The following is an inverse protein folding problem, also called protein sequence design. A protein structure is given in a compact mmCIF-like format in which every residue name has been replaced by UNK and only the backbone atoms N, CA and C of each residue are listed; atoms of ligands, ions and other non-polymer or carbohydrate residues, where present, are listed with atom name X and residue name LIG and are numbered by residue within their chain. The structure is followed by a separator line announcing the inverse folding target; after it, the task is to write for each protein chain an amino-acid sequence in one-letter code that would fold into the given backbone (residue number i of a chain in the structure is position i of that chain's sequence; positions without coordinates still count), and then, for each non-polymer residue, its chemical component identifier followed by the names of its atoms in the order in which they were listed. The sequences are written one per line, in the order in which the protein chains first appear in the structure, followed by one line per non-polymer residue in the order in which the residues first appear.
data_IF_025482205506
#
_entry.id   IF_025482205506
#
_cell.length_a   1.000
_cell.length_b   1.000
_cell.length_c   1.000
_cell.angle_alpha   90.00
_cell.angle_beta   90.00
_cell.angle_gamma   90.00
#
_symmetry.space_group_name_H-M   'P 1'
#
loop_
_entity.id
_entity.type
_entity.pdbx_description
1 polymer ?
#
# COMPACT_ATOMS: atom_id res chain seq x y z
N UNK A 1 -7.46 -10.74 -6.63
CA UNK A 1 -8.98 -11.63 -5.90
C UNK A 1 -10.06 -10.78 -6.70
N UNK A 2 -10.69 -11.36 -7.20
CA UNK A 2 -12.34 -10.36 -8.25
C UNK A 2 -13.09 -10.36 -6.58
N UNK A 3 -13.52 -8.97 -6.50
CA UNK A 3 -14.12 -8.38 -5.65
C UNK A 3 -13.40 -7.79 -4.04
N UNK A 4 -12.90 -7.99 -3.98
CA UNK A 4 -12.30 -7.51 -2.81
C UNK A 4 -11.57 -5.65 -2.72
N UNK A 5 -11.92 -4.26 -2.68
CA UNK A 5 -11.43 -3.45 -2.85
C UNK A 5 -9.91 -3.47 -1.97
N UNK A 6 -8.80 -3.62 -2.74
CA UNK A 6 -7.87 -3.03 -1.93
C UNK A 6 -8.03 -1.60 -0.92
N UNK A 7 -8.80 -0.57 -1.54
CA UNK A 7 -9.04 0.96 -0.59
C UNK A 7 -10.13 0.31 0.54
N UNK A 8 -11.29 -0.63 0.44
CA UNK A 8 -11.46 -0.38 1.43
C UNK A 8 -10.70 -1.73 3.07
N UNK A 9 -10.37 -2.33 2.12
CA UNK A 9 -8.80 -3.25 3.27
C UNK A 9 -8.36 -2.57 3.63
N UNK A 10 -7.80 -0.83 3.21
CA UNK A 10 -6.86 -0.26 3.56
C UNK A 10 -7.41 0.68 5.18
N UNK A 11 -8.76 0.84 4.43
CA UNK A 11 -9.65 1.84 5.40
C UNK A 11 -10.33 0.93 6.53
N UNK A 12 -10.39 -0.37 6.48
CA UNK A 12 -10.49 -1.19 8.08
C UNK A 12 -8.77 -1.39 8.74
N UNK A 13 -8.29 -1.68 7.84
CA UNK A 13 -6.69 -1.72 8.36
C UNK A 13 -5.99 -0.86 9.66
N UNK A 14 -6.86 0.78 8.72
CA UNK A 14 -6.79 1.99 9.31
C UNK A 14 -6.96 2.46 10.49
N UNK A 15 -8.39 2.10 10.41
CA UNK A 15 -9.50 1.72 11.41
C UNK A 15 -9.29 1.62 12.93
N UNK A 16 -8.97 -0.34 12.08
CA UNK A 16 -8.52 -0.71 13.65
C UNK A 16 -7.13 -0.68 14.01
N UNK A 17 -6.02 -0.30 13.49
CA UNK A 17 -4.89 -0.56 13.40
C UNK A 17 -4.41 0.98 12.81
N UNK A 18 -4.10 2.06 13.40
CA UNK A 18 -3.68 3.24 12.72
C UNK A 18 -2.23 3.38 12.72
N UNK A 19 -1.78 2.81 13.10
CA UNK A 19 -0.03 3.18 13.08
C UNK A 19 0.06 2.21 12.69
N UNK A 20 -0.29 0.99 11.81
CA UNK A 20 0.35 0.26 11.20
C UNK A 20 0.61 0.68 9.52
N UNK A 21 1.67 0.02 8.93
CA UNK A 21 2.26 0.58 7.82
C UNK A 21 2.02 -0.18 6.71
N UNK A 22 1.46 0.21 5.92
CA UNK A 22 0.29 -0.63 4.53
C UNK A 22 0.85 -0.52 3.31
N UNK A 23 1.48 -1.21 2.66
CA UNK A 23 1.86 -0.94 1.52
C UNK A 23 1.25 -1.72 0.27
N UNK A 24 1.00 -0.90 -0.53
CA UNK A 24 -0.03 -1.49 -1.28
C UNK A 24 0.50 -1.58 -3.08
N UNK A 25 0.52 -2.84 -3.30
CA UNK A 25 0.91 -3.26 -4.65
C UNK A 25 -0.11 -3.42 -6.08
N UNK A 26 0.40 -3.01 -6.54
CA UNK A 26 -0.28 -2.41 -7.85
C UNK A 26 0.14 -3.41 -9.45
N UNK A 27 -0.51 -3.78 -9.89
CA UNK A 27 -0.57 -4.87 -11.19
C UNK A 27 -1.46 -4.00 -12.12
N UNK A 28 -0.69 -2.94 -12.98
CA UNK A 28 -1.71 -2.14 -13.89
C UNK A 28 -2.64 -0.92 -14.03
N UNK A 29 -2.23 0.11 -14.27
CA UNK A 29 -3.06 1.16 -14.49
C UNK A 29 -4.31 1.87 -13.23
N UNK A 30 -4.17 1.53 -12.11
CA UNK A 30 -5.19 2.16 -11.21
C UNK A 30 -4.20 2.80 -10.62
N UNK A 31 -3.28 3.48 -11.45
CA UNK A 31 -2.40 4.84 -10.57
C UNK A 31 -3.65 5.85 -9.31
N UNK A 32 -4.59 6.02 -10.41
CA UNK A 32 -5.59 6.87 -9.43
C UNK A 32 -6.12 6.55 -8.09
N UNK A 33 -6.23 5.18 -8.25
CA UNK A 33 -6.63 3.93 -6.93
C UNK A 33 -5.17 4.31 -5.93
N UNK A 34 -4.19 4.32 -6.62
CA UNK A 34 -2.85 4.26 -5.67
C UNK A 34 -3.12 5.53 -5.13
N UNK A 35 -2.62 6.25 -5.81
CA UNK A 35 -2.59 8.09 -5.42
C UNK A 35 -3.82 8.49 -4.07
N UNK A 36 -5.08 7.69 -4.53
CA UNK A 36 -6.16 7.64 -3.47
C UNK A 36 -6.04 6.92 -2.07
N UNK A 37 -5.45 5.56 -2.21
CA UNK A 37 -4.92 5.17 -1.09
C UNK A 37 -3.62 6.17 0.09
N UNK A 38 -3.18 6.56 -0.83
CA UNK A 38 -1.76 7.23 -0.33
C UNK A 38 -2.59 8.25 0.54
N UNK A 39 -3.71 8.95 0.02
CA UNK A 39 -4.27 10.15 0.62
C UNK A 39 -4.81 9.55 1.77
N UNK A 40 -5.41 8.22 1.68
CA UNK A 40 -6.13 7.98 2.80
C UNK A 40 -5.38 7.38 3.97
N UNK A 41 -4.09 7.43 3.68
CA UNK A 41 -3.08 6.95 4.95
C UNK A 41 -2.10 5.68 4.85
N UNK A 42 -2.27 5.45 3.37
CA UNK A 42 -0.94 4.02 2.98
C UNK A 42 0.41 4.91 3.46
N UNK A 43 1.27 3.73 3.75
CA UNK A 43 2.59 4.27 3.66
C UNK A 43 3.23 4.50 3.24
N UNK A 44 3.37 3.46 1.72
CA UNK A 44 3.33 3.73 0.80
C UNK A 44 2.76 2.96 -0.62
N UNK A 45 3.49 2.81 -1.64
CA UNK A 45 2.65 2.04 -2.94
C UNK A 45 3.83 1.34 -3.54
N UNK A 46 3.70 0.51 -4.14
CA UNK A 46 4.66 -0.63 -5.39
C UNK A 46 4.20 -1.09 -6.58
N UNK A 47 4.55 -0.17 -7.60
CA UNK A 47 4.47 -0.58 -8.77
C UNK A 47 4.90 -1.93 -9.01
N UNK A 48 4.59 -2.57 -10.18
CA UNK A 48 5.06 -3.96 -10.56
C UNK A 48 5.31 -3.59 -12.20
N UNK A 49 6.25 -3.77 -12.86
CA UNK A 49 7.09 -4.80 -12.36
C UNK A 49 8.05 -4.15 -10.80
N UNK A 50 8.64 -4.18 -9.57
CA UNK A 50 9.04 -3.78 -8.94
C UNK A 50 10.72 -4.30 -8.66
N UNK A 51 11.43 -4.27 -8.24
CA UNK A 51 12.59 -4.80 -7.54
C UNK A 51 12.46 -5.33 -6.39
N UNK A 52 13.05 -6.39 -5.99
CA UNK A 52 13.53 -6.78 -4.94
C UNK A 52 14.18 -5.63 -3.64
N UNK A 53 15.06 -5.51 -4.36
CA UNK A 53 15.95 -4.56 -3.08
C UNK A 53 15.12 -3.47 -2.86
N UNK A 54 14.31 -2.66 -3.88
CA UNK A 54 13.59 -1.43 -3.64
C UNK A 54 12.42 -1.93 -2.80
N UNK A 55 11.49 -3.39 -2.94
CA UNK A 55 10.62 -3.93 -1.79
C UNK A 55 11.33 -3.95 -0.35
N UNK A 56 12.42 -4.31 -0.52
CA UNK A 56 13.33 -4.55 1.13
C UNK A 56 13.32 -3.24 1.59
N UNK A 57 14.25 -2.38 0.98
CA UNK A 57 14.11 -1.19 1.58
C UNK A 57 13.29 -0.34 1.70
N UNK A 58 11.77 -0.82 0.92
CA UNK A 58 10.73 -0.01 1.18
C UNK A 58 10.20 -0.15 2.64
N UNK A 59 9.94 -1.59 2.85
CA UNK A 59 10.11 -2.24 4.31
C UNK A 59 10.83 -2.17 5.16
N UNK A 60 12.06 -2.03 5.17
CA UNK A 60 12.92 -1.18 6.14
C UNK A 60 12.63 0.53 6.67
N UNK A 61 11.76 0.91 5.97
CA UNK A 61 11.65 2.09 5.83
C UNK A 61 10.18 2.21 6.60
N UNK A 62 9.67 1.41 6.18
CA UNK A 62 8.15 0.88 7.46
C UNK A 62 8.31 0.57 8.53
N UNK A 63 9.19 -0.23 8.82
CA UNK A 63 9.34 -0.69 10.05
C UNK A 63 10.68 0.24 11.29
N UNK A 64 11.06 1.24 10.51
CA UNK A 64 11.53 2.03 11.69
C UNK A 64 11.24 3.32 11.66
N UNK A 65 10.21 3.41 11.34
CA UNK A 65 9.48 4.59 11.66
C UNK A 65 8.29 4.12 12.94
#
# INVERSE_FOLDING_TARGET
MPGMDGLALLKQIKQRHPMLPVIIMTAHSDLDAAVSAYQQGAFDYLPKPFDIDEAVALVDRAISH
#
